data_IF_213197286018
#
_entry.id   IF_213197286018
#
_cell.length_a   1.000
_cell.length_b   1.000
_cell.length_c   1.000
_cell.angle_alpha   90.00
_cell.angle_beta   90.00
_cell.angle_gamma   90.00
#
_symmetry.space_group_name_H-M   'P 1'
#
loop_
_entity.id
_entity.type
_entity.pdbx_description
1 polymer ?
#
# COMPACT_ATOMS: atom_id res chain seq x y z
N UNK A 1 0.84 7.38 11.20
CA UNK A 1 -0.29 7.99 11.80
C UNK A 1 0.16 9.27 12.24
N UNK A 2 1.00 9.79 13.16
CA UNK A 2 1.82 11.05 13.66
C UNK A 2 2.15 11.90 12.20
N UNK A 3 2.72 11.68 11.16
CA UNK A 3 2.75 12.45 10.24
C UNK A 3 1.63 13.15 9.85
N UNK A 4 0.46 12.19 9.29
CA UNK A 4 -0.91 12.35 9.36
C UNK A 4 -1.55 13.49 9.47
N UNK A 5 -1.35 12.83 11.46
CA UNK A 5 -2.45 14.09 12.08
C UNK A 5 -1.30 15.47 12.28
N UNK A 6 -0.03 15.50 11.99
CA UNK A 6 0.65 16.49 11.66
C UNK A 6 0.56 17.38 10.80
N UNK A 7 0.13 17.06 9.56
CA UNK A 7 -0.43 17.36 8.32
C UNK A 7 -1.68 18.35 8.63
N UNK A 8 -2.94 17.68 9.03
CA UNK A 8 -3.86 17.46 8.75
C UNK A 8 -4.57 18.15 10.07
N UNK A 9 -4.43 17.81 11.31
CA UNK A 9 -4.82 18.05 13.09
C UNK A 9 -4.52 19.36 13.24
N UNK A 10 -2.71 19.62 13.05
CA UNK A 10 -1.88 20.25 13.50
C UNK A 10 -1.85 21.80 12.84
N UNK A 11 -1.82 21.48 11.32
CA UNK A 11 -0.97 22.45 9.89
C UNK A 11 -2.72 22.27 9.42
N UNK A 12 -3.65 21.77 9.73
CA UNK A 12 -5.15 22.18 8.81
C UNK A 12 -4.62 21.60 7.58
N UNK A 13 -4.05 21.45 6.73
CA UNK A 13 -3.38 20.83 5.49
C UNK A 13 -4.51 20.09 4.80
N UNK A 14 -5.13 19.92 4.00
CA UNK A 14 -6.09 18.91 3.66
C UNK A 14 -5.67 17.19 3.20
N UNK A 15 -5.94 16.37 3.86
CA UNK A 15 -5.85 14.75 3.99
C UNK A 15 -5.43 14.06 2.94
N UNK A 16 -6.16 14.52 2.18
CA UNK A 16 -6.42 14.12 0.90
C UNK A 16 -4.95 14.35 0.12
N UNK A 17 -4.44 15.47 -0.51
CA UNK A 17 -2.98 15.60 -0.70
C UNK A 17 -1.94 14.86 0.03
N UNK A 18 -2.55 15.22 1.21
CA UNK A 18 -1.29 14.52 2.27
C UNK A 18 -1.19 12.97 1.97
N UNK A 19 -2.20 12.61 2.11
CA UNK A 19 -2.14 11.03 1.25
C UNK A 19 -1.57 10.39 0.30
N UNK A 20 -2.10 11.53 -0.89
CA UNK A 20 -1.28 11.05 -2.15
C UNK A 20 0.38 11.53 -2.13
N UNK A 21 0.79 12.51 -1.19
CA UNK A 21 1.98 12.48 -1.25
C UNK A 21 2.98 11.37 -1.05
N UNK A 22 2.28 11.10 0.46
CA UNK A 22 2.78 10.10 1.21
C UNK A 22 3.01 8.88 0.55
N UNK A 23 1.67 8.57 -0.32
CA UNK A 23 1.91 7.36 -0.92
C UNK A 23 2.68 7.23 -2.05
N UNK A 24 3.11 8.32 -2.84
CA UNK A 24 4.45 8.23 -3.61
C UNK A 24 5.77 8.45 -3.10
N UNK A 25 5.82 8.29 -1.95
CA UNK A 25 7.00 8.20 -0.83
C UNK A 25 7.44 7.07 -0.60
N UNK A 26 6.26 6.14 0.14
CA UNK A 26 6.08 5.35 0.21
C UNK A 26 6.81 3.93 -0.37
N UNK A 27 8.07 3.33 0.25
CA UNK A 27 8.54 2.11 -0.84
C UNK A 27 8.23 0.94 -1.08
N UNK A 28 6.80 0.73 0.53
CA UNK A 28 6.19 -0.25 0.42
C UNK A 28 5.21 -0.39 0.57
N UNK A 29 4.54 0.95 -0.27
CA UNK A 29 3.23 1.49 0.22
C UNK A 29 1.99 0.63 -0.69
N UNK A 30 1.32 0.55 0.24
CA UNK A 30 -0.59 -0.35 0.15
C UNK A 30 -1.51 0.97 -0.03
N UNK A 31 -1.72 1.50 -1.16
CA UNK A 31 -2.56 2.60 -1.41
C UNK A 31 -4.08 2.32 -0.86
N UNK A 32 -4.51 0.93 -0.36
CA UNK A 32 -5.53 1.05 0.64
C UNK A 32 -5.14 1.33 2.14
N UNK A 33 -4.22 0.48 2.68
CA UNK A 33 -3.58 0.72 3.95
C UNK A 33 -3.21 2.21 4.16
N UNK A 34 -2.69 3.61 3.25
CA UNK A 34 -2.56 4.72 3.49
C UNK A 34 -3.42 5.32 3.42
N UNK A 35 -4.31 5.35 2.34
CA UNK A 35 -5.48 5.90 2.48
C UNK A 35 -6.67 5.67 3.61
N UNK A 36 -6.95 4.64 4.52
CA UNK A 36 -7.27 4.40 5.85
C UNK A 36 -7.37 4.70 6.53
N UNK A 37 -5.49 5.03 6.85
CA UNK A 37 -4.74 5.17 8.04
C UNK A 37 -4.84 7.31 7.87
N UNK A 38 -4.94 7.62 6.66
CA UNK A 38 -5.31 8.91 7.00
C UNK A 38 -6.30 9.59 7.05
N UNK A 39 -7.67 8.53 6.06
CA UNK A 39 -9.19 8.69 6.70
C UNK A 39 -9.51 8.71 8.32
N UNK A 40 -8.67 7.38 8.93
CA UNK A 40 -8.97 7.43 10.31
C UNK A 40 -8.06 8.37 11.43
N UNK A 41 -6.97 9.39 10.77
CA UNK A 41 -6.27 10.24 11.20
C UNK A 41 -7.35 11.53 11.27
N UNK A 42 -7.81 11.80 10.30
CA UNK A 42 -9.07 12.81 10.02
C UNK A 42 -10.35 12.55 10.98
N UNK A 43 -10.48 11.36 11.42
CA UNK A 43 -11.76 10.68 12.38
C UNK A 43 -12.87 10.34 11.55
N UNK A 44 -12.99 10.15 9.88
CA UNK A 44 -13.73 9.75 9.18
C UNK A 44 -14.05 8.70 9.35
N UNK A 45 -13.71 7.41 10.10
CA UNK A 45 -14.33 6.00 10.74
C UNK A 45 -14.61 6.46 11.94
N UNK A 46 -13.93 7.30 12.77
CA UNK A 46 -14.20 6.99 14.46
C UNK A 46 -15.15 8.03 14.62
N UNK A 47 -15.63 9.11 14.10
CA UNK A 47 -16.28 10.74 14.35
C UNK A 47 -15.04 11.90 15.37
N UNK A 48 -13.69 10.85 15.78
CA UNK A 48 -13.06 11.79 16.26
C UNK A 48 -11.52 11.83 15.45
N UNK A 49 -11.32 13.33 15.30
CA UNK A 49 -9.17 13.14 14.41
C UNK A 49 -8.64 12.90 16.09
N UNK A 50 -7.19 12.29 14.80
CA UNK A 50 -6.26 11.95 16.11
C UNK A 50 -5.38 12.41 16.25
N UNK A 51 -5.23 13.39 17.28
CA UNK A 51 -4.41 14.05 18.26
C UNK A 51 -3.08 13.43 18.58
N UNK A 52 -1.91 13.46 18.64
CA UNK A 52 -0.92 13.28 19.73
C UNK A 52 -0.11 14.69 20.31
N UNK A 53 0.36 13.59 21.47
CA UNK A 53 1.48 14.76 21.98
C UNK A 53 2.82 14.44 22.81
N UNK A 54 3.82 15.50 22.90
CA UNK A 54 5.08 14.76 23.24
C UNK A 54 5.21 13.96 24.48
N UNK A 55 4.07 13.56 25.04
CA UNK A 55 4.14 12.60 26.20
C UNK A 55 3.90 11.24 25.67
N UNK A 56 3.19 11.58 24.02
CA UNK A 56 3.21 10.24 23.89
C UNK A 56 4.34 9.59 22.79
N UNK A 57 5.09 10.92 22.70
CA UNK A 57 6.66 10.31 21.93
C UNK A 57 7.63 9.61 22.55
N UNK A 58 7.72 10.54 24.11
CA UNK A 58 8.58 10.31 25.34
C UNK A 58 7.92 8.67 25.81
N UNK A 59 7.15 8.27 25.68
CA UNK A 59 6.43 6.85 26.11
C UNK A 59 7.24 6.08 25.66
N UNK A 60 7.10 6.17 24.25
CA UNK A 60 7.86 5.26 23.29
C UNK A 60 8.95 5.16 22.45
N UNK A 61 9.70 6.84 22.66
CA UNK A 61 10.96 6.60 22.27
C UNK A 61 11.60 7.97 23.54
N UNK A 62 11.75 7.57 24.89
CA UNK A 62 12.05 8.75 25.80
C UNK A 62 13.04 9.51 25.48
N UNK A 63 14.23 8.96 24.83
CA UNK A 63 15.76 9.34 24.16
C UNK A 63 15.57 10.34 23.30
N UNK A 64 14.56 10.09 22.55
CA UNK A 64 14.49 11.20 21.82
C UNK A 64 14.06 12.73 22.16
N UNK A 65 13.24 12.75 22.91
CA UNK A 65 12.77 14.23 23.42
C UNK A 65 14.10 14.60 24.23
N UNK A 66 13.95 14.00 24.85
CA UNK A 66 16.12 14.41 25.81
C UNK A 66 17.02 15.16 24.98
N UNK A 67 17.16 14.65 23.71
CA UNK A 67 18.45 15.31 22.92
C UNK A 67 17.47 15.92 21.68
N UNK A 68 16.46 16.31 21.87
CA UNK A 68 15.73 17.54 21.08
C UNK A 68 16.38 18.48 21.02
N UNK A 69 16.89 19.06 20.50
CA UNK A 69 16.93 20.60 20.26
C UNK A 69 15.55 21.44 20.58
N UNK A 70 14.58 21.27 20.43
CA UNK A 70 13.44 21.70 21.12
C UNK A 70 12.66 21.73 21.69
N UNK A 71 13.75 20.72 23.12
CA UNK A 71 12.77 20.16 23.78
C UNK A 71 12.01 21.02 24.88
N UNK A 72 12.76 22.55 25.10
CA UNK A 72 12.18 23.63 25.50
C UNK A 72 11.33 24.46 25.02
N UNK A 73 10.93 24.55 24.00
CA UNK A 73 9.92 24.70 23.36
C UNK A 73 9.37 24.08 22.33
N UNK A 74 8.36 22.94 22.67
CA UNK A 74 8.67 21.65 21.89
C UNK A 74 7.02 21.95 21.03
N UNK A 75 6.81 22.23 19.66
CA UNK A 75 5.35 22.38 19.16
C UNK A 75 4.73 21.27 19.40
N UNK A 76 4.98 20.27 20.02
CA UNK A 76 4.04 19.04 20.52
C UNK A 76 3.76 18.87 21.58
N UNK A 77 3.67 19.53 22.12
CA UNK A 77 4.32 19.44 24.22
C UNK A 77 2.52 19.26 24.35
N UNK A 78 1.45 19.95 24.03
CA UNK A 78 0.20 19.66 24.04
C UNK A 78 -0.64 19.16 22.95
N UNK A 79 -1.82 18.20 23.05
CA UNK A 79 -2.49 18.42 22.54
C UNK A 79 -3.04 19.63 21.53
N UNK A 80 -3.40 19.32 19.89
CA UNK A 80 -3.95 20.23 19.45
C UNK A 80 -5.61 20.83 20.31
N UNK A 81 -5.46 21.73 19.96
CA UNK A 81 -6.69 22.81 20.97
C UNK A 81 -7.93 22.69 20.22
N UNK A 82 -8.02 22.60 18.97
CA UNK A 82 -8.95 22.28 18.34
C UNK A 82 -8.94 21.29 16.89
N UNK A 83 -9.52 19.98 17.29
CA UNK A 83 -9.24 19.07 16.43
C UNK A 83 -11.06 19.09 15.67
N UNK A 84 -10.73 19.86 14.44
CA UNK A 84 -12.00 19.95 13.45
C UNK A 84 -12.09 18.92 12.62
N UNK A 85 -13.28 17.87 12.23
CA UNK A 85 -13.52 16.75 11.57
C UNK A 85 -13.87 17.37 10.13
N UNK A 86 -13.04 16.76 9.46
CA UNK A 86 -13.09 17.12 8.22
C UNK A 86 -14.62 16.45 7.55
N UNK A 87 -15.60 16.75 7.11
CA UNK A 87 -16.81 16.11 6.76
C UNK A 87 -16.13 15.47 5.58
N UNK A 88 -15.66 14.39 5.94
CA UNK A 88 -16.50 13.05 4.44
C UNK A 88 -17.74 12.88 4.34
N UNK A 89 -18.24 12.45 3.35
CA UNK A 89 -19.46 11.94 3.05
C UNK A 89 -19.46 10.66 3.13
N UNK A 90 -19.98 10.55 4.51
CA UNK A 90 -19.90 9.61 5.77
C UNK A 90 -21.46 8.24 4.31
N UNK A 91 -22.17 8.56 3.81
CA UNK A 91 -23.18 7.69 4.00
C UNK A 91 -22.95 6.62 2.63
N UNK A 92 -21.95 7.12 1.65
CA UNK A 92 -21.73 5.73 0.64
C UNK A 92 -20.90 4.55 1.14
N UNK A 93 -20.27 4.91 1.92
CA UNK A 93 -19.22 3.56 2.53
C UNK A 93 -20.28 2.87 3.67
N UNK A 94 -21.17 2.76 4.04
CA UNK A 94 -22.26 2.36 5.13
C UNK A 94 -23.20 1.03 4.38
N UNK A 95 -23.02 1.54 3.11
CA UNK A 95 -24.34 0.73 2.73
C UNK A 95 -23.47 -0.34 1.56
N UNK A 96 -22.79 -0.64 1.60
CA UNK A 96 -22.46 -1.77 1.02
C UNK A 96 -22.09 -2.76 2.30
N UNK A 97 -23.47 -3.74 2.41
CA UNK A 97 -23.00 -4.96 2.72
C UNK A 97 -22.43 -5.23 4.23
N UNK A 98 -23.58 -4.53 5.24
CA UNK A 98 -23.92 -4.59 6.22
C UNK A 98 -25.31 -6.12 6.28
N UNK A 99 -24.54 -7.50 6.40
CA UNK A 99 -25.48 -8.81 6.72
C UNK A 99 -25.12 -9.36 5.34
N UNK A 100 -24.34 -9.35 4.45
CA UNK A 100 -23.42 -9.99 3.90
C UNK A 100 -22.74 -11.26 4.60
N UNK A 101 -23.55 -12.42 4.50
CA UNK A 101 -22.57 -13.87 5.25
C UNK A 101 -21.61 -14.44 3.29
N UNK A 102 -21.59 -13.65 2.78
CA UNK A 102 -20.83 -13.92 1.23
C UNK A 102 -18.81 -14.24 1.80
N UNK A 103 -18.66 -15.01 1.65
CA UNK A 103 -17.16 -15.60 1.82
C UNK A 103 -16.46 -14.42 1.60
N UNK A 104 -15.31 -14.07 2.22
CA UNK A 104 -14.49 -12.92 2.17
C UNK A 104 -12.94 -13.73 1.68
N UNK A 105 -12.78 -13.15 0.52
CA UNK A 105 -11.29 -14.13 -0.33
C UNK A 105 -12.25 -14.92 -1.88
N UNK A 106 -10.85 -15.45 -2.05
CA UNK A 106 -11.49 -16.19 -3.43
C UNK A 106 -12.04 -17.44 -2.73
N UNK A 107 -13.25 -17.75 -3.89
CA UNK A 107 -13.91 -19.00 -3.56
C UNK A 107 -13.60 -19.81 -4.57
N UNK A 108 -13.17 -19.57 -5.49
CA UNK A 108 -12.32 -20.80 -6.61
C UNK A 108 -11.03 -19.95 -6.95
N UNK A 109 -10.31 -21.20 -6.94
CA UNK A 109 -9.21 -21.09 -7.40
C UNK A 109 -8.85 -21.48 -8.79
N UNK A 110 -9.02 -20.67 -9.86
CA UNK A 110 -8.57 -20.81 -11.38
C UNK A 110 -7.48 -21.69 -11.13
N UNK A 111 -7.29 -22.78 -11.57
CA UNK A 111 -6.02 -23.66 -11.85
C UNK A 111 -6.13 -24.00 -13.12
N UNK A 112 -4.89 -22.96 -13.90
CA UNK A 112 -4.54 -23.46 -15.37
C UNK A 112 -3.58 -24.76 -14.98
N UNK A 113 -4.07 -25.85 -15.24
CA UNK A 113 -3.12 -26.82 -15.07
C UNK A 113 -1.68 -26.77 -15.67
N UNK A 114 -1.32 -26.30 -16.36
CA UNK A 114 -0.29 -26.32 -17.33
C UNK A 114 0.47 -24.78 -16.72
N UNK A 115 1.02 -24.02 -16.10
CA UNK A 115 1.35 -22.40 -16.19
C UNK A 115 2.50 -22.73 -17.05
N UNK A 116 2.85 -21.47 -17.44
CA UNK A 116 4.27 -21.68 -18.27
C UNK A 116 5.55 -20.56 -17.96
N UNK A 117 4.87 -19.96 -17.02
CA UNK A 117 5.45 -18.37 -16.30
C UNK A 117 5.02 -18.43 -14.96
N UNK A 118 5.78 -17.91 -13.70
CA UNK A 118 5.06 -17.32 -12.87
C UNK A 118 5.25 -15.80 -12.83
N UNK A 119 3.90 -15.60 -12.74
CA UNK A 119 3.86 -13.59 -12.98
C UNK A 119 4.00 -13.09 -11.30
N UNK A 120 5.17 -12.67 -11.10
CA UNK A 120 5.32 -11.63 -9.90
C UNK A 120 4.48 -10.31 -10.24
N UNK A 121 3.93 -9.60 -8.97
CA UNK A 121 3.33 -8.43 -8.95
C UNK A 121 3.95 -7.93 -8.12
N UNK A 122 3.57 -6.60 -7.55
CA UNK A 122 4.06 -5.18 -6.66
C UNK A 122 3.51 -5.74 -5.15
N UNK A 123 2.28 -6.42 -5.47
CA UNK A 123 1.48 -7.04 -4.03
C UNK A 123 2.22 -8.06 -3.84
N UNK A 124 3.12 -8.76 -4.09
CA UNK A 124 3.62 -9.73 -4.08
C UNK A 124 4.95 -10.31 -4.53
N UNK A 125 5.79 -10.11 -4.34
CA UNK A 125 7.13 -9.55 -5.11
C UNK A 125 8.33 -10.16 -3.84
N UNK A 126 8.69 -11.29 -3.63
CA UNK A 126 9.72 -11.78 -2.97
C UNK A 126 9.49 -13.57 -3.06
N UNK A 127 10.92 -14.13 -2.59
CA UNK A 127 10.79 -15.44 -2.51
C UNK A 127 9.64 -16.04 -2.01
N UNK A 128 9.23 -15.75 -1.21
CA UNK A 128 7.63 -16.53 -0.61
C UNK A 128 6.76 -16.32 -0.86
N UNK A 129 6.43 -15.79 -2.15
CA UNK A 129 5.42 -15.54 -2.86
C UNK A 129 4.93 -16.92 -3.48
N UNK A 130 3.62 -17.21 -3.31
CA UNK A 130 2.59 -18.64 -2.76
C UNK A 130 3.12 -19.06 -4.74
N UNK A 131 2.99 -18.52 -5.76
CA UNK A 131 2.83 -18.81 -7.26
C UNK A 131 4.18 -19.36 -7.28
N UNK A 132 5.29 -18.89 -6.90
CA UNK A 132 6.71 -19.20 -6.58
C UNK A 132 6.92 -20.67 -6.49
N UNK A 133 6.50 -20.20 -5.01
CA UNK A 133 7.19 -21.62 -4.34
C UNK A 133 6.31 -23.09 -4.82
N UNK A 134 5.09 -22.66 -5.52
CA UNK A 134 4.29 -23.98 -5.88
C UNK A 134 4.79 -24.41 -7.72
N UNK A 135 5.86 -23.09 -7.97
CA UNK A 135 6.60 -23.54 -9.00
C UNK A 135 7.68 -23.40 -9.24
N UNK A 136 8.85 -23.76 -8.84
CA UNK A 136 10.32 -23.37 -8.11
C UNK A 136 11.24 -23.60 -9.59
N UNK A 137 10.56 -24.69 -10.80
CA UNK A 137 11.38 -24.52 -12.00
C UNK A 137 10.86 -24.04 -13.00
N UNK A 138 9.95 -22.66 -13.30
CA UNK A 138 9.33 -22.17 -14.19
C UNK A 138 10.15 -20.96 -14.06
N UNK A 139 10.32 -19.77 -15.35
CA UNK A 139 10.42 -19.25 -15.64
C UNK A 139 10.11 -18.07 -14.87
N UNK A 140 10.40 -16.99 -14.19
CA UNK A 140 9.38 -15.98 -13.48
C UNK A 140 9.52 -14.90 -14.20
N UNK A 141 8.75 -13.92 -14.40
CA UNK A 141 8.45 -12.75 -15.15
C UNK A 141 8.13 -11.48 -13.73
N UNK A 142 8.00 -10.60 -14.12
CA UNK A 142 7.88 -9.46 -13.71
C UNK A 142 7.39 -8.20 -14.97
N UNK A 143 6.15 -7.65 -15.24
CA UNK A 143 5.37 -6.65 -15.73
C UNK A 143 5.32 -5.51 -15.21
N UNK A 144 6.17 -4.47 -15.49
CA UNK A 144 6.09 -2.98 -14.48
C UNK A 144 5.06 -2.43 -15.86
N UNK A 145 3.94 -2.05 -15.56
CA UNK A 145 2.63 -1.31 -15.41
C UNK A 145 3.33 -0.32 -16.19
N UNK A 146 3.22 0.37 -17.61
CA UNK A 146 3.86 1.29 -17.85
C UNK A 146 2.68 2.62 -17.25
N UNK A 147 1.32 1.80 -17.80
CA UNK A 147 0.00 3.06 -17.65
C UNK A 147 -0.25 3.26 -15.89
N UNK A 148 0.48 2.24 -15.09
CA UNK A 148 0.18 2.68 -13.62
C UNK A 148 1.11 3.52 -13.13
N UNK A 149 2.53 3.47 -13.83
CA UNK A 149 3.63 4.11 -13.61
C UNK A 149 3.38 5.45 -13.98
N UNK A 150 3.09 5.66 -15.06
CA UNK A 150 2.63 6.86 -15.67
C UNK A 150 1.67 7.81 -15.09
N UNK A 151 0.42 7.34 -14.19
CA UNK A 151 -0.36 7.70 -13.35
C UNK A 151 -0.02 8.01 -11.76
N UNK A 152 0.71 7.12 -11.50
CA UNK A 152 0.91 6.75 -9.96
C UNK A 152 2.49 8.30 -9.44
N UNK A 153 3.27 8.44 -10.96
CA UNK A 153 4.11 9.19 -10.08
C UNK A 153 5.24 8.76 -9.15
N UNK A 154 5.28 7.40 -8.87
CA UNK A 154 6.20 7.09 -7.94
C UNK A 154 7.31 7.68 -7.90
N UNK A 155 7.64 8.13 -6.89
CA UNK A 155 9.20 8.56 -6.08
C UNK A 155 10.89 7.40 -7.54
N UNK A 156 11.44 8.07 -7.84
CA UNK A 156 12.47 7.36 -8.02
C UNK A 156 13.18 6.22 -7.10
N UNK A 157 12.97 6.96 -5.78
CA UNK A 157 13.58 5.79 -4.51
C UNK A 157 12.58 4.39 -4.37
N UNK A 158 11.50 4.54 -5.08
CA UNK A 158 10.35 3.52 -5.32
C UNK A 158 10.95 3.00 -5.91
N UNK A 159 11.18 3.31 -7.83
CA UNK A 159 11.22 2.28 -8.79
C UNK A 159 12.62 1.92 -8.28
N UNK A 160 13.37 2.40 -7.79
CA UNK A 160 14.57 2.01 -7.47
C UNK A 160 14.61 0.58 -6.63
N UNK A 161 14.20 0.85 -5.63
CA UNK A 161 13.39 -0.34 -4.66
C UNK A 161 12.96 -1.53 -5.18
N UNK A 162 12.06 -1.34 -6.17
CA UNK A 162 11.53 -2.79 -7.19
C UNK A 162 12.93 -2.84 -8.16
N UNK A 163 13.84 -2.13 -8.34
CA UNK A 163 14.39 -3.11 -9.24
C UNK A 163 15.73 -3.81 -8.56
N UNK A 164 16.08 -3.54 -7.16
CA UNK A 164 17.34 -3.59 -6.20
C UNK A 164 16.42 -4.94 -6.22
N UNK A 165 15.25 -4.95 -5.36
CA UNK A 165 14.28 -6.37 -5.45
C UNK A 165 14.40 -6.99 -6.28
N UNK A 166 14.27 -7.14 -7.08
CA UNK A 166 14.12 -7.32 -8.83
C UNK A 166 15.53 -8.40 -9.00
N UNK A 167 16.54 -7.63 -8.85
CA UNK A 167 18.08 -7.83 -8.79
C UNK A 167 18.60 -9.19 -8.11
N UNK A 168 17.49 -8.81 -6.78
CA UNK A 168 18.08 -9.82 -5.94
C UNK A 168 17.43 -11.16 -6.49
N UNK A 169 16.10 -11.29 -6.64
CA UNK A 169 15.53 -12.19 -7.59
C UNK A 169 15.72 -12.68 -8.32
N UNK A 170 16.52 -12.30 -9.00
CA UNK A 170 17.07 -12.76 -10.44
C UNK A 170 18.43 -13.53 -10.00
N UNK A 171 19.22 -13.54 -8.94
CA UNK A 171 20.25 -14.24 -8.42
C UNK A 171 20.06 -15.95 -8.29
N UNK A 172 18.64 -16.01 -7.80
CA UNK A 172 18.38 -17.21 -7.69
C UNK A 172 17.07 -18.06 -8.64
N UNK A 173 16.67 -17.24 -9.47
CA UNK A 173 15.62 -17.73 -10.47
C UNK A 173 15.49 -16.96 -12.28
N UNK A 174 15.55 -17.54 -12.80
CA UNK A 174 15.66 -17.69 -14.30
C UNK A 174 13.97 -15.87 -14.27
N UNK A 175 14.90 -14.71 -14.30
CA UNK A 175 13.58 -13.59 -14.13
C UNK A 175 13.67 -12.99 -15.29
N UNK A 176 12.65 -12.47 -16.06
CA UNK A 176 12.48 -11.73 -16.97
C UNK A 176 11.20 -10.37 -16.72
N UNK A 177 12.30 -8.84 -16.96
CA UNK A 177 11.70 -8.20 -16.72
C UNK A 177 10.85 -6.77 -18.21
N UNK A 178 9.86 -6.59 -17.86
CA UNK A 178 9.23 -5.78 -18.81
C UNK A 178 8.61 -4.93 -18.60
N UNK A 179 8.34 -4.42 -19.29
CA UNK A 179 7.45 -2.73 -19.23
C UNK A 179 6.34 -2.73 -20.34
N UNK A 180 5.19 -2.93 -20.03
CA UNK A 180 3.87 -2.72 -20.45
C UNK A 180 2.48 -3.12 -19.76
N UNK A 181 1.47 -3.85 -19.89
CA UNK A 181 0.39 -4.34 -18.93
C UNK A 181 0.82 -5.63 -18.70
N UNK A 182 0.65 -6.07 -17.58
CA UNK A 182 1.01 -7.09 -16.83
C UNK A 182 -0.49 -8.28 -17.17
N UNK A 183 -1.75 -7.73 -17.23
CA UNK A 183 -2.75 -8.58 -18.00
C UNK A 183 -2.20 -8.57 -19.84
N UNK A 184 -2.14 -8.03 -20.26
CA UNK A 184 -1.93 -8.51 -21.75
C UNK A 184 -1.15 -9.67 -21.25
N UNK A 185 0.29 -9.38 -20.86
CA UNK A 185 0.83 -10.66 -20.64
C UNK A 185 0.28 -12.40 -20.29
N UNK A 186 -0.47 -12.05 -19.07
CA UNK A 186 -1.25 -12.75 -18.66
C UNK A 186 -2.48 -13.40 -19.36
N UNK A 187 -2.60 -12.68 -21.00
CA UNK A 187 -3.75 -12.92 -21.71
C UNK A 187 -3.01 -14.20 -22.48
N UNK A 188 -1.72 -13.55 -22.92
CA UNK A 188 -1.47 -14.53 -24.22
C UNK A 188 -0.36 -15.27 -23.47
N UNK A 189 -0.24 -15.73 -22.37
CA UNK A 189 1.03 -16.62 -21.82
C UNK A 189 -0.02 -17.16 -20.62
N UNK A 190 0.01 -18.68 -20.55
CA UNK A 190 -0.30 -19.63 -19.61
C UNK A 190 0.83 -18.96 -18.13
N UNK A 191 0.08 -18.49 -17.36
CA UNK A 191 1.06 -17.70 -15.73
C UNK A 191 0.32 -18.16 -14.79
N UNK A 192 0.93 -18.48 -13.68
CA UNK A 192 1.06 -18.60 -12.00
C UNK A 192 1.04 -17.01 -11.69
N UNK A 193 -0.24 -17.38 -10.93
CA UNK A 193 -0.10 -15.54 -10.52
C UNK A 193 -0.50 -16.16 -9.30
N UNK A 194 0.32 -14.76 -7.75
CA UNK A 194 -0.83 -15.17 -6.13
C UNK A 194 -1.67 -14.00 -6.41
N UNK A 195 -2.78 -14.76 -5.63
CA UNK A 195 -4.05 -13.98 -5.46
C UNK A 195 -3.87 -12.51 -4.46
N UNK A 196 -3.73 -11.18 -4.82
CA UNK A 196 -4.03 -9.74 -4.31
C UNK A 196 -5.56 -9.59 -3.91
N UNK A 197 -5.65 -8.98 -2.93
CA UNK A 197 -7.09 -8.36 -2.61
C UNK A 197 -7.43 -7.02 -2.85
N UNK A 198 -6.63 -6.76 -4.30
CA UNK A 198 -6.79 -5.45 -5.06
C UNK A 198 -7.65 -5.22 -5.96
N UNK A 199 -8.40 -4.17 -5.68
CA UNK A 199 -9.60 -4.06 -7.11
C UNK A 199 -9.07 -4.52 -8.74
N UNK A 200 -7.22 -3.94 -9.09
CA UNK A 200 -6.98 -4.58 -9.98
C UNK A 200 -6.66 -6.27 -10.24
N UNK A 201 -6.66 -7.16 -9.22
CA UNK A 201 -6.87 -7.98 -9.60
C UNK A 201 -7.44 -8.78 -10.03
N UNK A 202 -9.19 -8.36 -10.20
CA UNK A 202 -10.08 -9.13 -11.04
C UNK A 202 -10.22 -9.18 -12.74
N UNK A 203 -8.63 -8.17 -12.91
CA UNK A 203 -8.68 -8.01 -14.20
C UNK A 203 -7.52 -9.72 -14.43
N UNK A 204 -7.16 -10.54 -14.07
CA UNK A 204 -6.52 -11.63 -13.73
C UNK A 204 -7.45 -12.86 -13.74
N UNK A 205 -8.63 -12.80 -12.82
CA UNK A 205 -9.69 -13.89 -13.01
C UNK A 205 -10.66 -13.43 -13.88
N UNK A 206 -10.46 -12.56 -15.36
CA UNK A 206 -11.01 -12.77 -16.17
C UNK A 206 -10.69 -13.08 -17.18
N UNK A 207 -9.26 -13.90 -17.18
CA UNK A 207 -8.47 -13.94 -18.50
C UNK A 207 -9.17 -15.61 -18.12
#
# INVERSE_FOLDING_TARGET
>A
MWLASQWTVRNHAGWLHGQERMYRELLDGSRAANLLGWQWTVGAGTGKPYGFARWQVQKRAPELCSRCPLKNNCPIEHFPDEMQLENAPFESLLKSGAGSNAPTGPTEVLKNKNPEFVLLTIDSLGDDDPALLANPTLPVVFVFNEAALAKLQLSAKRIYFYLETLQDLAERNELLVYLGDPHNFARENAVAVTHAPVPSFHKFTEL
#
